data_IF_506010574213
#
_entry.id   IF_506010574213
#
_cell.length_a   1.000
_cell.length_b   1.000
_cell.length_c   1.000
_cell.angle_alpha   90.00
_cell.angle_beta   90.00
_cell.angle_gamma   90.00
#
_symmetry.space_group_name_H-M   'P 1'
#
loop_
_entity.id
_entity.type
_entity.pdbx_description
1 polymer ?
#
# COMPACT_ATOMS: atom_id res chain seq x y z
N UNK A 1 -22.01 11.49 -4.64
CA UNK A 1 -21.14 10.57 -4.10
C UNK A 1 -19.35 11.34 -4.28
N UNK A 2 -18.33 11.35 -2.68
CA UNK A 2 -17.39 12.04 -3.16
C UNK A 2 -16.23 11.26 -3.40
N UNK A 3 -15.69 11.25 -5.06
CA UNK A 3 -15.11 10.47 -5.24
C UNK A 3 -13.73 9.93 -4.84
N UNK A 4 -12.89 9.07 -4.85
CA UNK A 4 -11.65 9.03 -4.55
C UNK A 4 -10.47 9.96 -5.09
N UNK A 5 -10.18 10.74 -3.81
CA UNK A 5 -9.06 12.21 -4.19
C UNK A 5 -7.82 11.14 -4.55
N UNK A 6 -7.62 10.06 -4.50
CA UNK A 6 -6.34 9.40 -5.22
C UNK A 6 -6.57 8.89 -6.64
N UNK A 7 -5.31 8.96 -7.49
CA UNK A 7 -5.49 8.53 -8.65
C UNK A 7 -5.79 6.95 -8.67
N UNK A 8 -6.88 6.60 -9.67
CA UNK A 8 -7.29 4.55 -9.84
C UNK A 8 -6.85 4.64 -10.69
N UNK A 9 -5.72 3.38 -11.01
CA UNK A 9 -5.28 3.24 -12.11
C UNK A 9 -5.96 1.84 -12.73
N UNK A 10 -5.99 1.10 -13.67
CA UNK A 10 -6.52 0.03 -14.16
C UNK A 10 -5.46 -0.66 -15.39
N UNK A 11 -5.29 -2.04 -14.61
CA UNK A 11 -4.10 -2.72 -15.19
C UNK A 11 -4.94 -2.67 -16.98
N UNK A 12 -3.62 -2.65 -18.24
CA UNK A 12 -3.88 -2.84 -18.99
C UNK A 12 -3.60 -4.11 -19.88
N UNK A 13 -3.15 -4.98 -18.80
CA UNK A 13 -2.67 -6.23 -18.79
C UNK A 13 -2.90 -7.05 -17.77
N UNK A 14 -2.40 -8.40 -18.29
CA UNK A 14 -1.80 -9.55 -16.59
C UNK A 14 -1.34 -8.51 -15.68
N UNK A 15 -1.54 -8.44 -14.69
CA UNK A 15 -0.33 -7.97 -13.69
C UNK A 15 0.68 -8.58 -13.10
N UNK A 16 1.79 -8.08 -13.08
CA UNK A 16 2.92 -9.00 -12.41
C UNK A 16 2.57 -9.98 -11.59
N UNK A 17 3.72 -10.62 -11.16
CA UNK A 17 3.25 -11.99 -10.10
C UNK A 17 2.98 -11.42 -9.00
N UNK A 18 4.18 -10.54 -8.34
CA UNK A 18 4.27 -9.66 -6.98
C UNK A 18 2.65 -8.66 -6.86
N UNK A 19 1.92 -8.68 -7.75
CA UNK A 19 0.42 -7.50 -7.81
C UNK A 19 -0.77 -8.71 -7.95
N UNK A 20 -0.18 -10.14 -8.42
CA UNK A 20 -1.08 -11.42 -8.15
C UNK A 20 -1.39 -11.76 -7.37
N UNK A 21 -2.44 -10.94 -6.29
CA UNK A 21 -2.54 -11.21 -4.78
C UNK A 21 -3.89 -12.55 -5.17
N UNK A 22 -3.80 -13.47 -4.13
CA UNK A 22 -4.74 -14.06 -3.61
C UNK A 22 -6.47 -14.02 -3.28
N UNK A 23 -5.96 -12.21 -2.81
CA UNK A 23 -7.18 -12.20 -1.62
C UNK A 23 -7.56 -10.28 -2.38
N UNK A 24 -8.45 -9.90 -2.30
CA UNK A 24 -8.85 -8.51 -2.57
C UNK A 24 -9.42 -8.18 -1.25
N UNK A 25 -9.35 -6.82 -0.46
CA UNK A 25 -8.02 -5.85 -0.99
C UNK A 25 -6.95 -6.84 -0.55
N UNK A 26 -5.98 -6.65 -0.93
CA UNK A 26 -4.41 -6.39 -0.90
C UNK A 26 -3.51 -5.11 -0.78
N UNK A 27 -3.24 -4.55 0.63
CA UNK A 27 -2.58 -3.00 0.44
C UNK A 27 -0.97 -3.41 0.76
N UNK A 28 -0.26 -2.84 -0.34
CA UNK A 28 1.35 -2.81 0.03
C UNK A 28 1.83 -1.48 0.62
N UNK A 29 2.90 -1.74 0.86
CA UNK A 29 3.23 -0.35 1.74
C UNK A 29 4.60 0.14 1.13
N UNK A 30 5.44 0.60 0.14
CA UNK A 30 6.14 0.57 -0.23
C UNK A 30 7.64 1.93 0.19
N UNK A 31 8.65 1.32 0.55
CA UNK A 31 9.83 2.53 0.96
C UNK A 31 10.56 2.87 -0.11
N UNK A 32 11.11 4.63 0.52
CA UNK A 32 11.51 4.85 -0.56
C UNK A 32 12.83 4.61 -1.34
N UNK A 33 13.13 3.60 -1.04
CA UNK A 33 14.29 2.60 -2.02
C UNK A 33 13.52 1.41 -2.77
N UNK A 34 12.11 1.71 -3.12
CA UNK A 34 10.92 0.85 -3.88
C UNK A 34 10.53 -0.42 -3.33
N UNK A 35 11.24 -0.94 -2.19
CA UNK A 35 10.59 -1.94 -1.78
C UNK A 35 9.70 -1.98 -1.01
N UNK A 36 9.12 -3.39 -0.72
CA UNK A 36 8.26 -3.49 -0.19
C UNK A 36 7.99 -3.70 1.34
N UNK A 37 8.03 -2.80 2.65
CA UNK A 37 8.48 -2.97 3.78
C UNK A 37 6.96 -3.72 4.30
N UNK A 38 5.99 -3.60 4.05
CA UNK A 38 4.77 -4.24 4.43
C UNK A 38 3.39 -4.55 3.04
N UNK A 39 2.97 -5.68 4.07
CA UNK A 39 1.70 -6.27 2.91
C UNK A 39 0.25 -6.64 4.14
N UNK A 40 -0.29 -6.17 3.65
CA UNK A 40 -1.59 -6.46 4.25
C UNK A 40 -2.56 -7.10 3.76
N UNK A 41 -3.27 -8.26 4.15
CA UNK A 41 -4.71 -8.73 3.44
C UNK A 41 -5.47 -8.93 4.15
N UNK A 42 -6.91 -8.67 3.10
CA UNK A 42 -8.38 -8.02 3.53
C UNK A 42 -8.58 -7.10 4.21
N UNK A 43 -9.31 -6.56 4.61
CA UNK A 43 -10.00 -5.00 5.09
C UNK A 43 -9.58 -4.72 6.60
N UNK A 44 -8.52 -3.98 6.86
CA UNK A 44 -7.49 -3.00 7.96
C UNK A 44 -7.97 -1.86 8.00
N UNK A 45 -7.73 -1.27 9.76
CA UNK A 45 -7.84 0.10 9.67
C UNK A 45 -7.02 0.61 10.03
N UNK A 46 -6.33 1.45 8.64
CA UNK A 46 -5.39 2.18 8.42
C UNK A 46 -5.03 3.38 8.98
N UNK A 47 -6.08 4.01 9.76
CA UNK A 47 -6.24 5.10 10.51
C UNK A 47 -6.10 5.22 11.93
N UNK A 48 -5.38 4.02 12.20
CA UNK A 48 -4.93 3.72 13.73
C UNK A 48 -3.62 4.84 13.63
N UNK A 49 -2.88 5.31 15.24
CA UNK A 49 -2.00 5.82 15.89
C UNK A 49 -0.66 5.00 15.06
N UNK A 50 -0.62 3.83 15.81
CA UNK A 50 0.30 2.74 15.10
C UNK A 50 1.08 3.02 13.45
N UNK A 51 -0.41 2.66 12.87
CA UNK A 51 0.06 3.00 11.19
C UNK A 51 0.56 4.20 10.84
N UNK A 52 -0.09 5.69 11.40
CA UNK A 52 0.75 6.72 11.09
C UNK A 52 2.10 6.45 12.13
N UNK A 53 2.35 6.38 12.79
CA UNK A 53 3.33 6.30 13.49
C UNK A 53 4.71 5.72 12.60
N UNK A 54 4.05 4.35 12.17
CA UNK A 54 4.97 3.74 11.27
C UNK A 54 5.47 4.75 10.04
N UNK A 55 4.19 4.85 9.19
CA UNK A 55 4.31 5.57 7.93
C UNK A 55 5.37 7.19 8.26
N UNK A 56 5.48 7.38 9.34
CA UNK A 56 6.37 8.33 9.54
C UNK A 56 7.96 7.96 9.69
N UNK A 57 8.08 6.99 10.56
CA UNK A 57 9.33 6.25 10.64
C UNK A 57 10.01 5.96 9.59
N UNK A 58 9.09 5.44 8.46
CA UNK A 58 9.65 5.15 6.99
C UNK A 58 9.85 6.52 6.08
N UNK A 59 9.30 7.66 6.34
CA UNK A 59 9.61 8.64 6.25
C UNK A 59 10.54 9.62 6.61
N UNK A 60 11.12 9.33 7.79
CA UNK A 60 12.81 9.15 8.54
C UNK A 60 13.93 8.56 8.10
N UNK A 61 13.78 7.28 7.84
CA UNK A 61 14.70 6.28 7.48
C UNK A 61 15.78 7.34 5.89
N UNK A 62 16.74 7.08 6.68
CA UNK A 62 17.77 7.19 5.59
C UNK A 62 18.50 6.56 4.88
N UNK A 63 18.35 6.06 3.57
CA UNK A 63 19.20 5.43 3.11
C UNK A 63 20.94 5.78 2.42
#
# INVERSE_FOLDING_TARGET
TKGSTFPVYLPSGRLTEQLNVPSIPTTFVIGKDGRIVAKEVGTTNFNTDKFKKFLKQLKEERH
#
